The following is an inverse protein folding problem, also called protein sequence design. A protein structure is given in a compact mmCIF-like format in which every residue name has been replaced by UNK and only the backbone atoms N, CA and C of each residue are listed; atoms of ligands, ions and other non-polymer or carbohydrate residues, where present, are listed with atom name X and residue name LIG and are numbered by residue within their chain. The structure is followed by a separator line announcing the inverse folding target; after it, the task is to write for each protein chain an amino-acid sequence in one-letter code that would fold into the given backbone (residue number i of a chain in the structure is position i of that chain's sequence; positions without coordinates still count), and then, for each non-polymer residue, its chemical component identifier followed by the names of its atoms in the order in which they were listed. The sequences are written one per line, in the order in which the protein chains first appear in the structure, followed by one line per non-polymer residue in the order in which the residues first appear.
data_IF_148763939228
#
_entry.id   IF_148763939228
#
_cell.length_a   1.000
_cell.length_b   1.000
_cell.length_c   1.000
_cell.angle_alpha   90.00
_cell.angle_beta   90.00
_cell.angle_gamma   90.00
#
_symmetry.space_group_name_H-M   'P 1'
#
loop_
_entity.id
_entity.type
_entity.pdbx_description
1 polymer ?
#
# COMPACT_ATOMS: atom_id res chain seq x y z
N UNK A 1 27.85 -18.64 38.10
CA UNK A 1 27.62 -18.06 36.46
C UNK A 1 26.05 -18.73 36.37
N UNK A 2 25.51 -17.71 36.31
CA UNK A 2 23.71 -17.68 35.45
C UNK A 2 23.66 -18.70 34.15
N UNK A 3 22.90 -19.55 34.32
CA UNK A 3 22.93 -20.67 33.14
C UNK A 3 22.42 -20.30 31.86
N UNK A 4 23.25 -20.35 30.81
CA UNK A 4 23.16 -19.84 29.35
C UNK A 4 21.43 -20.16 28.78
N UNK A 5 20.86 -21.64 29.25
CA UNK A 5 19.59 -22.09 29.03
C UNK A 5 18.30 -20.93 29.35
N UNK A 6 18.58 -20.83 30.76
CA UNK A 6 17.33 -19.36 31.28
C UNK A 6 17.51 -18.17 30.57
N UNK A 7 18.69 -17.59 29.84
CA UNK A 7 18.49 -16.33 29.40
C UNK A 7 17.88 -16.55 27.89
N UNK A 8 18.00 -17.56 26.99
CA UNK A 8 17.40 -18.38 26.08
C UNK A 8 16.05 -18.21 25.95
N UNK A 9 15.69 -18.75 27.40
CA UNK A 9 14.08 -18.62 27.43
C UNK A 9 13.51 -17.25 28.04
N UNK A 10 14.03 -16.98 28.41
CA UNK A 10 13.73 -15.31 29.11
C UNK A 10 13.16 -14.39 27.37
N UNK A 11 14.51 -14.66 26.78
CA UNK A 11 14.35 -13.65 25.34
C UNK A 11 13.39 -13.92 24.39
N UNK A 12 13.02 -15.65 24.03
CA UNK A 12 11.91 -16.12 23.58
C UNK A 12 10.57 -16.02 24.00
N UNK A 13 10.57 -15.85 25.70
CA UNK A 13 9.28 -15.53 26.15
C UNK A 13 9.20 -14.27 26.01
N UNK A 14 9.93 -13.02 25.73
CA UNK A 14 10.04 -11.45 25.60
C UNK A 14 9.26 -11.48 23.76
N UNK A 15 10.42 -11.99 23.31
CA UNK A 15 9.94 -11.79 21.56
C UNK A 15 8.27 -12.41 21.62
N UNK A 16 7.75 -13.66 21.89
CA UNK A 16 6.42 -13.89 21.99
C UNK A 16 5.11 -13.53 22.45
N UNK A 17 6.05 -12.57 23.55
CA UNK A 17 5.06 -11.49 24.00
C UNK A 17 4.83 -10.35 23.86
N UNK A 18 5.92 -9.68 23.00
CA UNK A 18 5.94 -8.64 21.92
C UNK A 18 4.88 -8.95 20.86
N UNK A 19 5.13 -9.64 20.38
CA UNK A 19 4.25 -9.91 19.03
C UNK A 19 2.42 -10.34 19.06
N UNK A 20 2.43 -11.04 20.26
CA UNK A 20 1.07 -11.38 21.15
C UNK A 20 0.77 -9.74 21.38
N UNK A 21 0.46 -9.37 21.85
CA UNK A 21 0.57 -7.70 22.30
C UNK A 21 0.22 -6.64 21.05
N UNK A 22 0.43 -7.10 19.93
CA UNK A 22 0.69 -6.11 19.29
C UNK A 22 -0.54 -6.57 17.99
N UNK A 23 -0.68 -7.66 18.41
CA UNK A 23 -2.08 -8.24 16.88
C UNK A 23 -3.27 -7.76 18.11
N UNK A 24 -3.64 -7.25 19.47
CA UNK A 24 -4.87 -7.15 19.47
C UNK A 24 -5.00 -5.07 19.65
N UNK A 25 -4.23 -4.85 19.67
CA UNK A 25 -4.18 -3.00 19.31
C UNK A 25 -4.76 -2.80 18.05
N UNK A 26 -6.42 -2.94 17.72
CA UNK A 26 -7.14 -2.00 16.70
C UNK A 26 -6.31 -0.59 16.52
N UNK A 27 -5.17 -0.38 15.24
CA UNK A 27 -4.89 0.33 14.76
C UNK A 27 -5.82 1.04 13.90
N UNK A 28 -6.12 2.62 13.93
CA UNK A 28 -6.87 2.80 13.30
C UNK A 28 -6.76 3.20 11.95
N UNK A 29 -7.58 3.01 10.53
CA UNK A 29 -7.26 3.39 9.31
C UNK A 29 -6.38 4.43 9.13
N UNK A 30 -6.80 5.43 9.83
CA UNK A 30 -6.22 6.82 9.73
C UNK A 30 -4.57 7.05 9.75
N UNK A 31 -4.01 5.94 10.80
CA UNK A 31 -2.76 6.06 11.37
C UNK A 31 -2.15 5.05 9.50
N UNK A 32 -2.77 4.08 9.51
CA UNK A 32 -2.27 3.42 8.31
C UNK A 32 -2.37 3.87 6.93
N UNK A 33 -3.20 4.92 6.87
CA UNK A 33 -3.25 5.75 5.59
C UNK A 33 -2.03 6.94 5.43
N UNK A 34 -1.51 6.81 6.82
CA UNK A 34 -0.02 8.12 7.01
C UNK A 34 0.57 7.23 6.84
N UNK A 35 1.34 6.14 7.08
CA UNK A 35 2.33 5.40 6.61
C UNK A 35 3.67 5.27 5.74
N UNK A 36 2.23 5.06 4.42
CA UNK A 36 3.28 5.36 3.37
C UNK A 36 3.75 6.46 3.20
N UNK A 37 3.22 7.84 3.35
CA UNK A 37 4.13 9.11 3.45
C UNK A 37 4.96 9.16 4.24
N UNK A 38 5.14 8.30 5.38
CA UNK A 38 6.39 8.43 6.30
C UNK A 38 7.27 7.66 5.24
N UNK A 39 7.16 6.25 5.02
CA UNK A 39 8.45 6.15 3.99
C UNK A 39 8.66 6.56 2.73
N UNK A 40 8.10 7.20 2.27
CA UNK A 40 8.25 7.90 1.01
C UNK A 40 9.58 9.16 1.59
N UNK A 41 9.16 9.87 2.46
CA UNK A 41 10.03 10.55 2.27
C UNK A 41 11.14 10.01 3.26
N UNK A 42 10.88 8.93 4.41
CA UNK A 42 12.55 8.50 4.98
C UNK A 42 12.89 8.02 3.69
N UNK A 43 12.85 7.36 2.60
CA UNK A 43 13.47 6.99 1.52
C UNK A 43 14.24 7.91 0.55
N UNK A 44 13.55 9.27 0.48
CA UNK A 44 14.09 10.40 -0.01
C UNK A 44 15.61 10.74 0.73
N UNK A 45 15.15 10.63 2.11
CA UNK A 45 16.28 11.17 3.07
C UNK A 45 17.53 9.77 3.26
N UNK A 46 16.66 8.84 3.60
CA UNK A 46 17.88 8.17 3.05
C UNK A 46 19.04 8.03 1.65
N UNK A 47 18.41 8.14 0.43
CA UNK A 47 18.98 8.56 -0.90
C UNK A 47 20.43 9.92 -0.23
N UNK A 48 19.58 10.90 0.37
CA UNK A 48 20.44 11.85 0.93
C UNK A 48 21.83 12.10 2.25
N UNK A 49 21.69 10.51 2.01
CA UNK A 49 22.31 10.25 3.45
C UNK A 49 22.34 10.47 4.77
N UNK A 50 21.13 11.11 4.99
CA UNK A 50 20.88 11.53 6.30
C UNK A 50 20.33 10.19 6.82
N UNK A 51 21.69 10.10 8.14
CA UNK A 51 21.55 8.77 8.86
C UNK A 51 20.16 8.60 10.12
N UNK A 52 19.67 9.84 10.75
CA UNK A 52 18.80 10.44 11.62
C UNK A 52 18.27 11.36 11.24
N UNK A 53 16.58 11.51 11.45
CA UNK A 53 16.03 12.68 12.13
C UNK A 53 15.01 12.79 12.77
N UNK A 54 15.04 13.78 13.72
CA UNK A 54 14.19 13.98 14.90
C UNK A 54 12.44 14.31 13.89
N UNK A 55 11.82 13.88 15.11
CA UNK A 55 10.04 14.42 15.05
C UNK A 55 9.82 15.39 14.50
N UNK A 56 10.65 16.35 14.70
CA UNK A 56 10.28 17.97 14.63
C UNK A 56 10.37 18.07 13.19
N UNK A 57 11.99 17.56 12.79
CA UNK A 57 12.23 18.14 10.86
C UNK A 57 11.18 16.82 10.09
N UNK A 58 11.52 15.68 10.73
CA UNK A 58 10.71 14.88 9.47
C UNK A 58 8.82 15.94 9.99
N UNK A 59 8.41 16.50 11.01
CA UNK A 59 7.02 17.02 10.51
C UNK A 59 7.22 18.37 9.71
N UNK A 60 7.91 19.25 9.99
CA UNK A 60 8.84 20.18 8.60
C UNK A 60 8.24 19.50 7.31
N UNK A 61 8.83 18.44 7.12
CA UNK A 61 8.86 17.48 5.81
C UNK A 61 7.69 17.13 4.86
N UNK A 62 6.95 16.67 6.03
CA UNK A 62 5.58 15.67 5.52
C UNK A 62 4.34 17.01 5.83
N UNK A 63 3.86 17.86 6.58
CA UNK A 63 3.04 18.87 6.97
C UNK A 63 2.27 17.93 7.62
N UNK A 64 2.54 16.80 8.89
CA UNK A 64 2.31 17.16 10.41
C UNK A 64 2.56 17.13 11.56
N UNK A 65 2.03 17.42 12.22
CA UNK A 65 2.77 18.10 13.39
C UNK A 65 3.79 17.23 13.96
N UNK A 66 4.73 17.08 15.10
CA UNK A 66 5.72 16.12 15.70
C UNK A 66 5.22 15.18 16.18
N UNK A 67 3.73 15.79 17.44
CA UNK A 67 3.12 15.38 18.32
C UNK A 67 2.07 13.63 17.27
N UNK A 68 1.92 13.90 16.55
CA UNK A 68 0.93 12.97 15.60
C UNK A 68 1.88 12.09 14.88
N UNK A 69 3.33 12.44 14.72
CA UNK A 69 4.24 11.44 14.05
C UNK A 69 4.58 10.24 15.22
N UNK A 70 4.95 11.15 16.57
CA UNK A 70 4.84 10.65 17.66
C UNK A 70 4.33 9.82 18.09
N UNK A 71 3.13 9.95 18.12
CA UNK A 71 1.82 8.89 18.83
C UNK A 71 1.04 8.14 17.40
N UNK A 72 1.68 8.14 16.28
CA UNK A 72 1.58 7.43 15.22
C UNK A 72 2.30 5.84 15.15
N UNK A 73 3.44 6.34 15.31
CA UNK A 73 5.00 5.70 15.42
C UNK A 73 4.99 4.67 16.23
N UNK A 74 4.46 5.44 18.01
CA UNK A 74 3.89 4.64 19.20
C UNK A 74 2.84 3.63 18.94
N UNK A 75 2.20 3.09 17.93
CA UNK A 75 1.24 2.08 17.92
C UNK A 75 1.90 1.05 17.71
N UNK A 76 3.01 1.33 17.01
CA UNK A 76 3.91 -0.41 16.67
C UNK A 76 5.00 -0.64 17.58
N UNK A 77 5.61 0.56 18.63
CA UNK A 77 6.63 0.05 19.09
C UNK A 77 7.41 1.28 19.16
N UNK A 78 8.41 1.24 20.00
CA UNK A 78 9.30 2.49 20.23
C UNK A 78 10.41 2.51 19.06
N UNK A 79 9.95 3.29 17.99
CA UNK A 79 10.93 3.09 16.93
C UNK A 79 12.66 4.08 17.55
N UNK A 80 11.92 4.96 18.30
CA UNK A 80 13.50 5.79 18.70
C UNK A 80 13.71 5.99 19.82
N UNK A 81 15.14 6.60 20.55
CA UNK A 81 15.44 6.88 21.66
C UNK A 81 14.81 8.24 21.84
N UNK A 82 14.36 8.52 23.01
CA UNK A 82 14.06 9.63 23.76
C UNK A 82 15.28 11.23 23.61
N UNK A 83 15.38 12.29 22.68
CA UNK A 83 16.54 12.77 22.75
C UNK A 83 17.12 11.95 21.39
N UNK A 84 17.49 11.77 21.17
CA UNK A 84 17.97 10.98 19.94
C UNK A 84 17.69 11.11 18.00
N UNK A 85 16.08 11.19 18.46
CA UNK A 85 15.65 11.21 17.29
C UNK A 85 15.25 9.32 16.50
N UNK A 86 15.02 9.35 14.91
CA UNK A 86 15.10 8.05 14.78
C UNK A 86 16.29 8.29 13.50
N UNK A 87 16.60 6.82 13.49
CA UNK A 87 17.34 6.11 12.29
C UNK A 87 16.31 5.78 10.96
N UNK A 88 17.07 6.88 9.94
CA UNK A 88 16.24 6.87 8.90
C UNK A 88 15.81 5.48 8.16
N UNK A 89 17.06 4.38 8.43
CA UNK A 89 17.33 3.71 7.21
C UNK A 89 16.10 2.27 8.65
N UNK A 90 16.46 2.53 9.63
CA UNK A 90 15.58 1.46 10.16
C UNK A 90 14.20 2.06 10.37
N UNK A 91 14.02 3.38 10.68
CA UNK A 91 12.48 3.24 10.66
C UNK A 91 11.46 3.38 8.89
N UNK A 92 12.71 3.59 8.29
CA UNK A 92 11.94 2.82 6.73
C UNK A 92 11.76 1.69 6.28
N UNK A 93 12.55 0.46 6.63
CA UNK A 93 12.41 -0.81 6.94
C UNK A 93 11.07 -1.28 7.73
N UNK A 94 11.42 -0.81 8.90
CA UNK A 94 10.32 -0.80 9.82
C UNK A 94 8.85 -0.90 9.19
N UNK A 95 8.69 0.53 8.82
CA UNK A 95 7.39 1.09 8.22
C UNK A 95 7.22 -0.03 7.24
N UNK A 96 7.95 -0.67 5.96
CA UNK A 96 8.01 -1.05 5.21
C UNK A 96 7.67 -2.69 5.54
N UNK A 97 7.52 -3.45 6.32
CA UNK A 97 7.85 -4.52 7.07
C UNK A 97 6.13 -4.06 7.95
N UNK A 98 5.54 -3.37 8.26
CA UNK A 98 4.32 -2.66 8.50
C UNK A 98 3.43 -3.03 7.92
N UNK A 99 3.49 -2.38 6.92
CA UNK A 99 3.11 -2.34 5.18
C UNK A 99 3.07 -3.39 4.91
N UNK A 100 3.79 -4.80 5.41
CA UNK A 100 3.46 -5.36 4.52
C UNK A 100 4.63 -5.80 3.02
N UNK A 101 5.58 -5.18 3.37
CA UNK A 101 6.25 -4.74 1.40
C UNK A 101 7.86 -5.81 2.05
N UNK A 102 8.28 -6.26 2.73
CA UNK A 102 8.93 -7.05 2.89
C UNK A 102 8.64 -8.68 1.80
N UNK A 103 7.31 -8.86 1.33
CA UNK A 103 6.37 -9.65 0.44
C UNK A 103 6.46 -9.24 -0.92
N UNK A 104 6.15 -10.08 -1.98
CA UNK A 104 5.69 -9.70 -2.93
C UNK A 104 4.00 -10.18 -3.16
N UNK A 105 3.83 -9.77 -4.12
CA UNK A 105 1.99 -9.60 -4.60
C UNK A 105 1.94 -9.99 -5.46
N UNK A 106 1.00 -10.51 -6.58
CA UNK A 106 0.91 -10.81 -7.91
C UNK A 106 -0.49 -10.22 -7.98
N UNK A 107 -0.27 -9.24 -8.84
CA UNK A 107 -1.90 -8.30 -9.61
C UNK A 107 -2.10 -8.66 -10.96
N UNK A 108 -3.37 -8.35 -11.11
CA UNK A 108 -3.90 -8.23 -12.49
C UNK A 108 -4.41 -6.50 -12.87
N UNK A 109 -4.34 -6.32 -13.65
CA UNK A 109 -5.10 -5.50 -14.32
C UNK A 109 -6.39 -5.46 -14.59
N UNK A 110 -6.99 -5.04 -14.99
CA UNK A 110 -8.49 -5.27 -15.68
C UNK A 110 -9.17 -3.99 -15.76
N UNK A 111 -9.13 -3.80 -17.23
CA UNK A 111 -8.93 -2.65 -18.21
C UNK A 111 -7.79 -2.07 -18.72
N UNK A 112 -7.86 -2.15 -20.01
CA UNK A 112 -6.30 -1.76 -20.63
C UNK A 112 -6.70 -0.58 -21.64
N UNK A 113 -7.36 0.22 -20.78
CA UNK A 113 -7.51 1.65 -21.53
C UNK A 113 -6.05 2.56 -21.11
N UNK A 114 -6.26 4.04 -21.20
CA UNK A 114 -5.47 4.66 -21.17
C UNK A 114 -5.15 4.79 -19.43
N UNK A 115 -5.45 4.36 -18.91
CA UNK A 115 -5.61 4.70 -17.20
C UNK A 115 -4.65 3.47 -16.98
N UNK A 116 -5.48 1.96 -17.55
CA UNK A 116 -4.74 0.56 -16.85
C UNK A 116 -3.02 1.09 -17.63
N UNK A 117 -2.83 1.67 -18.76
CA UNK A 117 -1.63 1.31 -19.11
C UNK A 117 -0.54 2.59 -18.90
N UNK A 118 -1.49 3.12 -17.81
CA UNK A 118 -0.77 3.75 -17.41
C UNK A 118 0.14 3.66 -15.77
N UNK A 119 -0.80 3.10 -15.67
CA UNK A 119 -0.97 2.12 -13.65
C UNK A 119 0.30 0.51 -14.11
N UNK A 120 -0.23 0.03 -15.37
CA UNK A 120 0.66 -0.94 -15.75
C UNK A 120 2.66 -0.28 -15.41
N UNK A 121 2.61 0.70 -16.52
CA UNK A 121 4.31 1.49 -16.62
C UNK A 121 4.05 1.87 -14.90
N UNK A 122 3.68 2.37 -14.69
CA UNK A 122 3.92 2.73 -13.16
C UNK A 122 4.15 1.85 -12.32
N UNK A 123 3.25 0.54 -11.68
CA UNK A 123 3.60 -0.39 -10.93
C UNK A 123 5.37 -1.29 -11.56
N UNK A 124 5.04 -0.90 -12.51
CA UNK A 124 6.36 -2.35 -13.23
C UNK A 124 7.39 -1.32 -12.69
N UNK A 125 7.84 -0.24 -12.99
CA UNK A 125 8.88 0.59 -12.86
C UNK A 125 9.28 0.88 -11.48
N UNK A 126 8.41 1.52 -10.51
CA UNK A 126 8.36 2.16 -9.05
C UNK A 126 8.10 1.19 -8.21
N UNK A 127 7.15 0.08 -8.15
CA UNK A 127 6.71 -0.86 -6.96
C UNK A 127 7.17 -2.57 -6.89
N UNK A 128 8.76 -2.61 -6.70
CA UNK A 128 8.90 -4.07 -7.11
C UNK A 128 8.25 -4.95 -6.25
N UNK A 129 7.57 -4.89 -5.15
CA UNK A 129 7.15 -5.58 -4.50
C UNK A 129 5.56 -6.32 -5.21
N UNK A 130 5.41 -5.47 -6.55
CA UNK A 130 4.28 -5.72 -6.87
C UNK A 130 4.55 -6.18 -8.18
N UNK A 131 3.86 -7.55 -8.51
CA UNK A 131 4.08 -8.14 -10.07
C UNK A 131 3.35 -8.00 -10.69
N UNK A 132 2.78 -7.65 -11.95
CA UNK A 132 1.53 -7.68 -12.92
C UNK A 132 1.75 -8.86 -13.60
N UNK A 133 1.05 -9.84 -13.08
CA UNK A 133 1.19 -11.51 -13.81
C UNK A 133 -0.19 -11.35 -15.26
N UNK A 134 -0.98 -10.51 -14.67
CA UNK A 134 -1.73 -10.59 -16.13
C UNK A 134 -2.34 -9.41 -16.56
N UNK A 135 -2.86 -9.25 -17.54
CA UNK A 135 -3.97 -7.61 -18.37
C UNK A 135 -5.04 -8.45 -18.85
N UNK A 136 -6.19 -7.29 -18.15
CA UNK A 136 -7.51 -8.22 -19.14
C UNK A 136 -8.50 -6.95 -19.45
N UNK A 137 -8.90 -6.97 -20.71
CA UNK A 137 -9.52 -6.16 -21.17
C UNK A 137 -10.99 -6.61 -22.30
N UNK A 138 -11.95 -6.02 -22.60
CA UNK A 138 -12.48 -6.64 -23.11
C UNK A 138 -12.60 -6.52 -24.63
N UNK A 139 -11.63 -5.76 -25.25
CA UNK A 139 -11.17 -5.61 -26.54
C UNK A 139 -10.18 -6.68 -27.17
N UNK A 140 -10.95 -7.56 -28.36
CA UNK A 140 -10.24 -9.27 -28.80
C UNK A 140 -8.84 -8.14 -30.03
N UNK A 141 -8.35 -6.92 -29.72
CA UNK A 141 -7.61 -6.06 -30.30
C UNK A 141 -6.45 -6.60 -29.98
N UNK A 142 -6.37 -6.54 -28.49
CA UNK A 142 -4.91 -6.83 -27.95
C UNK A 142 -4.67 -8.35 -27.44
N UNK A 143 -5.29 -8.82 -28.33
CA UNK A 143 -4.20 -10.22 -28.57
C UNK A 143 -3.13 -10.46 -28.89
N UNK A 144 -2.14 -10.92 -28.65
CA UNK A 144 -0.69 -11.17 -28.92
C UNK A 144 0.66 -10.19 -28.29
N UNK A 145 -0.51 -8.64 -27.49
CA UNK A 145 0.62 -8.10 -27.36
C UNK A 145 0.88 -8.18 -26.03
N UNK A 146 2.21 -8.44 -25.61
CA UNK A 146 3.11 -8.35 -24.00
C UNK A 146 2.91 -7.17 -23.18
N UNK A 147 2.70 -6.91 -22.27
CA UNK A 147 3.43 -5.75 -21.76
C UNK A 147 4.33 -6.17 -20.65
N UNK A 148 6.06 -5.97 -20.56
CA UNK A 148 6.84 -6.89 -20.23
C UNK A 148 6.80 -8.34 -20.23
N UNK A 149 6.66 -9.08 -18.92
CA UNK A 149 6.30 -10.55 -18.82
C UNK A 149 4.87 -10.93 -18.52
N UNK A 150 4.06 -9.78 -18.49
CA UNK A 150 2.12 -10.12 -18.53
C UNK A 150 1.61 -10.20 -20.16
N UNK A 151 1.03 -11.30 -19.88
CA UNK A 151 0.24 -10.97 -21.35
C UNK A 151 -1.18 -10.35 -21.21
N UNK A 152 -1.64 -10.11 -22.21
CA UNK A 152 -3.05 -8.87 -22.56
C UNK A 152 -4.01 -10.25 -22.14
N UNK A 153 -5.04 -10.40 -21.89
CA UNK A 153 -6.21 -11.34 -22.19
C UNK A 153 -7.79 -10.58 -22.26
N UNK A 154 -8.43 -11.39 -23.03
CA UNK A 154 -9.74 -11.10 -22.61
C UNK A 154 -10.58 -11.48 -21.20
N UNK A 155 -11.31 -10.92 -21.18
CA UNK A 155 -11.55 -10.54 -19.59
C UNK A 155 -12.68 -12.16 -19.19
N UNK A 156 -12.55 -12.54 -20.41
CA UNK A 156 -13.48 -14.21 -20.60
C UNK A 156 -12.56 -14.97 -20.01
N UNK A 157 -11.46 -14.70 -19.81
CA UNK A 157 -10.44 -15.92 -18.98
C UNK A 157 -10.18 -15.58 -17.97
N UNK A 158 -10.56 -13.95 -17.33
CA UNK A 158 -9.80 -13.62 -15.77
C UNK A 158 -10.39 -14.67 -14.77
N UNK A 159 -11.36 -15.19 -14.61
CA UNK A 159 -11.45 -16.20 -13.70
C UNK A 159 -11.00 -17.28 -12.95
N UNK A 160 -10.62 -18.31 -14.23
CA UNK A 160 -9.40 -18.73 -14.64
C UNK A 160 -8.26 -18.72 -14.12
N UNK A 161 -8.00 -17.85 -14.71
CA UNK A 161 -6.65 -16.99 -14.78
C UNK A 161 -6.11 -16.33 -13.25
N UNK A 162 -6.94 -16.19 -12.62
CA UNK A 162 -6.98 -15.27 -11.04
C UNK A 162 -6.47 -16.75 -10.15
N UNK A 163 -7.56 -17.70 -10.24
CA UNK A 163 -7.81 -18.96 -9.26
C UNK A 163 -6.27 -19.94 -9.67
N UNK A 164 -5.70 -19.52 -10.92
CA UNK A 164 -4.72 -20.63 -11.23
C UNK A 164 -2.96 -19.87 -10.71
N UNK A 165 -3.04 -18.62 -11.05
CA UNK A 165 -1.98 -18.01 -10.65
C UNK A 165 -2.14 -17.56 -9.24
N UNK A 166 -2.72 -17.74 -8.60
CA UNK A 166 -3.10 -17.38 -7.00
C UNK A 166 -2.92 -15.92 -7.04
N UNK A 167 -3.96 -14.81 -7.46
CA UNK A 167 -3.28 -13.39 -7.92
C UNK A 167 -3.95 -12.95 -6.40
N UNK A 168 -3.11 -12.20 -5.66
CA UNK A 168 -3.20 -11.75 -4.77
C UNK A 168 -4.26 -9.96 -4.64
N UNK A 169 -4.35 -9.38 -5.63
CA UNK A 169 -4.42 -7.94 -5.76
C UNK A 169 -5.06 -7.87 -7.24
N UNK A 170 -6.04 -6.89 -7.47
CA UNK A 170 -6.84 -6.59 -8.47
C UNK A 170 -6.56 -5.27 -8.65
N UNK A 171 -6.38 -4.54 -9.99
CA UNK A 171 -6.39 -2.79 -10.39
C UNK A 171 -7.71 -2.58 -10.98
N UNK A 172 -8.28 -2.21 -10.47
CA UNK A 172 -10.01 -1.86 -12.05
C UNK A 172 -9.92 -0.80 -11.99
N UNK A 173 -9.68 -0.49 -13.57
CA UNK A 173 -9.87 0.32 -14.39
C UNK A 173 -10.50 0.66 -15.57
N UNK A 174 -11.42 -0.19 -15.28
CA UNK A 174 -12.92 -0.43 -16.30
C UNK A 174 -14.12 1.30 -16.11
N UNK A 175 -14.50 0.90 -17.13
CA UNK A 175 -15.66 2.00 -16.96
C UNK A 175 -16.47 2.04 -15.69
N UNK A 176 -16.77 3.06 -15.28
CA UNK A 176 -17.74 2.87 -13.51
C UNK A 176 -19.02 1.84 -13.81
N UNK A 177 -19.68 1.75 -15.24
CA UNK A 177 -20.75 0.98 -15.09
C UNK A 177 -20.30 -0.30 -15.35
N UNK A 178 -19.18 -1.16 -15.26
CA UNK A 178 -18.81 -2.14 -15.25
C UNK A 178 -17.56 -2.83 -14.08
N UNK A 179 -18.09 -1.74 -13.11
CA UNK A 179 -16.61 -1.72 -11.93
C UNK A 179 -17.53 -3.00 -11.09
N UNK A 180 -18.59 -2.85 -10.50
CA UNK A 180 -18.96 -3.78 -9.77
C UNK A 180 -18.91 -5.10 -10.39
N UNK A 181 -19.32 -5.54 -11.62
CA UNK A 181 -19.60 -6.72 -11.82
C UNK A 181 -18.01 -7.03 -12.16
N UNK A 182 -17.30 -6.45 -12.42
CA UNK A 182 -15.41 -6.85 -12.73
C UNK A 182 -15.15 -7.04 -10.81
N UNK A 183 -15.35 -6.50 -10.42
CA UNK A 183 -14.88 -6.95 -8.54
C UNK A 183 -15.34 -8.46 -7.95
N UNK A 184 -16.99 -8.20 -8.36
CA UNK A 184 -17.11 -9.85 -8.04
C UNK A 184 -16.71 -10.51 -8.29
N UNK A 185 -16.59 -10.64 -10.05
CA UNK A 185 -15.83 -11.75 -10.67
C UNK A 185 -14.50 -12.26 -9.97
N UNK A 186 -13.50 -10.98 -9.88
CA UNK A 186 -12.29 -11.20 -9.08
C UNK A 186 -12.52 -11.75 -7.61
N UNK A 187 -13.39 -11.20 -6.94
CA UNK A 187 -13.36 -11.47 -5.71
C UNK A 187 -14.07 -12.98 -5.61
N UNK A 188 -15.27 -13.28 -6.80
CA UNK A 188 -15.36 -14.51 -5.98
C UNK A 188 -14.15 -16.28 -6.91
N UNK A 189 -12.97 -15.40 -7.75
CA UNK A 189 -11.93 -16.23 -7.67
C UNK A 189 -11.25 -16.12 -7.11
N UNK A 190 -11.19 -15.92 -5.69
CA UNK A 190 -10.32 -16.01 -4.52
C UNK A 190 -9.73 -14.18 -4.31
N UNK A 191 -9.87 -13.64 -5.25
CA UNK A 191 -8.63 -12.11 -4.89
C UNK A 191 -9.11 -11.51 -3.62
N UNK A 192 -8.35 -10.85 -2.88
CA UNK A 192 -8.31 -10.39 -1.47
C UNK A 192 -8.43 -9.28 -1.74
N UNK A 193 -7.77 -8.25 -2.39
CA UNK A 193 -7.03 -6.62 -2.37
C UNK A 193 -7.33 -6.82 -3.67
N UNK A 194 -8.68 -5.30 -3.76
CA UNK A 194 -8.94 -4.53 -4.91
C UNK A 194 -8.19 -2.90 -4.69
N UNK A 195 -7.18 -2.71 -5.66
CA UNK A 195 -7.26 -1.10 -6.04
C UNK A 195 -8.03 -0.71 -7.02
N UNK A 196 -9.03 0.03 -6.69
CA UNK A 196 -10.41 0.48 -7.83
C UNK A 196 -9.84 2.02 -7.83
N UNK A 197 -9.41 2.38 -9.24
CA UNK A 197 -9.45 3.42 -9.83
C UNK A 197 -10.64 4.29 -10.69
N UNK A 198 -11.71 3.46 -10.50
CA UNK A 198 -12.86 4.11 -11.09
C UNK A 198 -13.56 5.16 -10.18
N UNK A 199 -14.78 5.50 -10.74
CA UNK A 199 -15.60 6.73 -10.15
C UNK A 199 -16.67 6.29 -9.58
N UNK A 200 -16.39 5.15 -8.93
CA UNK A 200 -17.52 4.44 -7.95
C UNK A 200 -17.08 3.78 -7.05
N UNK A 201 -17.65 4.14 -5.80
CA UNK A 201 -17.51 2.52 -4.54
C UNK A 201 -17.78 1.42 -5.19
N UNK A 202 -17.26 0.75 -4.37
CA UNK A 202 -17.51 -0.94 -4.45
C UNK A 202 -18.23 -1.44 -3.27
N UNK A 203 -19.26 -2.30 -3.47
CA UNK A 203 -20.26 -3.11 -2.70
C UNK A 203 -19.79 -4.24 -2.70
N UNK A 204 -18.51 -4.70 -1.50
CA UNK A 204 -17.94 -5.81 -1.33
C UNK A 204 -18.00 -6.61 -0.12
N UNK A 205 -17.77 -7.68 0.02
CA UNK A 205 -18.02 -7.92 1.73
C UNK A 205 -16.58 -8.29 2.55
N UNK A 206 -16.46 -7.56 3.90
CA UNK A 206 -16.06 -7.00 4.99
C UNK A 206 -14.50 -7.63 4.71
N UNK A 207 -14.24 -8.76 4.65
CA UNK A 207 -13.17 -9.91 4.73
C UNK A 207 -12.14 -8.74 3.18
N UNK A 208 -12.92 -8.60 2.26
CA UNK A 208 -12.10 -7.91 0.90
C UNK A 208 -11.30 -6.49 1.44
N UNK A 209 -10.18 -6.54 0.80
CA UNK A 209 -9.35 -4.93 1.98
C UNK A 209 -9.82 -4.42 0.33
N UNK A 210 -10.30 -3.22 0.43
CA UNK A 210 -10.50 -2.00 -0.89
C UNK A 210 -9.86 -0.86 -0.39
N UNK A 211 -9.06 -0.39 -1.70
CA UNK A 211 -8.67 1.26 -1.44
C UNK A 211 -8.99 1.64 -3.12
N UNK A 212 -10.32 2.72 -2.68
CA UNK A 212 -10.66 3.73 -3.56
C UNK A 212 -9.79 4.79 -3.92
N UNK A 213 -9.54 4.90 -4.81
CA UNK A 213 -9.01 5.96 -5.72
C UNK A 213 -9.77 6.81 -6.20
N UNK A 214 -9.80 7.74 -6.02
CA UNK A 214 -10.99 9.06 -6.84
C UNK A 214 -10.32 10.13 -6.66
N UNK A 215 -9.79 10.35 -8.06
CA UNK A 215 -8.39 11.15 -8.73
C UNK A 215 -9.45 12.92 -8.44
N UNK A 216 -10.82 12.89 -8.17
CA UNK A 216 -11.62 13.97 -8.96
C UNK A 216 -11.58 14.22 -6.90
N UNK A 217 -11.72 13.85 -5.99
CA UNK A 217 -11.22 14.47 -4.98
C UNK A 217 -10.19 15.06 -4.23
N UNK A 218 -8.97 15.02 -4.52
CA UNK A 218 -7.79 15.99 -4.42
C UNK A 218 -7.99 17.11 -5.49
N UNK A 219 -8.29 16.97 -6.65
CA UNK A 219 -8.75 18.16 -7.65
C UNK A 219 -9.82 19.09 -6.89
N UNK A 220 -10.80 18.74 -6.17
CA UNK A 220 -11.75 19.43 -5.39
C UNK A 220 -11.39 19.96 -3.90
N UNK A 221 -10.22 19.33 -3.41
CA UNK A 221 -9.47 19.69 -2.61
C UNK A 221 -8.51 20.82 -2.74
N UNK A 222 -8.03 20.51 -4.07
CA UNK A 222 -7.19 21.72 -5.00
C UNK A 222 -8.01 22.87 -5.14
N UNK A 223 -9.24 23.08 -5.25
CA UNK A 223 -9.58 24.34 -5.77
C UNK A 223 -10.35 25.01 -4.66
N UNK A 224 -10.25 24.13 -3.69
CA UNK A 224 -11.09 24.83 -1.68
C UNK A 224 -9.54 26.03 -1.64
N UNK A 225 -8.63 25.05 -1.95
CA UNK A 225 -7.20 25.71 -1.59
C UNK A 225 -7.13 27.24 -1.99
N UNK A 226 -7.45 27.05 -3.04
CA UNK A 226 -6.96 28.10 -4.45
C UNK A 226 -7.66 29.44 -3.81
N UNK A 227 -9.50 29.19 -3.50
CA UNK A 227 -10.09 30.04 -2.91
C UNK A 227 -9.14 30.66 -1.65
N UNK A 228 -8.96 29.84 -0.75
CA UNK A 228 -8.69 30.70 0.85
C UNK A 228 -7.00 31.42 0.18
N UNK A 229 -6.60 31.76 -0.87
CA UNK A 229 -5.41 32.33 -1.23
C UNK A 229 -5.52 33.54 -1.79
N UNK A 230 -7.38 34.06 -2.03
CA UNK A 230 -7.35 35.47 -2.42
C UNK A 230 -8.12 36.23 -1.44
N UNK A 231 -7.64 36.03 -0.26
CA UNK A 231 -8.55 36.58 1.34
C UNK A 231 -7.70 37.01 2.21
N UNK A 232 -6.02 37.42 1.35
CA UNK A 232 -5.22 38.08 2.40
C UNK A 232 -4.79 39.56 1.79
#
# INVERSE_FOLDING_TARGET
MPDIKTAEVDIKIIESRGETDMKDRQISKAVIKRLPRYRRYLKELEKKGVEKISSKDLSVLIGYTASQIRQDLNNFGGFGQQGYGYSVTNLHEQIGSILGLDKTYKMVIVGYGRLGQAMASYISNNEPNFHIVGIFDVKQIIQDVQFKDAQIMTCGSLRDFVEKENVDIAVITVPSAKAQLVADTVVDAGIKGIWNLTAVDLDLPENIAVENVHMSDSLHALVYYMGDTDTE
#
